data_IF_701290751766
#
_entry.id   IF_701290751766
#
_cell.length_a   1.000
_cell.length_b   1.000
_cell.length_c   1.000
_cell.angle_alpha   90.00
_cell.angle_beta   90.00
_cell.angle_gamma   90.00
#
_symmetry.space_group_name_H-M   'P 1'
#
loop_
_entity.id
_entity.type
_entity.pdbx_description
1 polymer ?
#
# COMPACT_ATOMS: atom_id res chain seq x y z
N UNK A 1 -6.62 -12.95 -16.85
CA UNK A 1 -5.76 -11.90 -15.90
C UNK A 1 -4.63 -11.22 -16.84
N UNK A 2 -4.45 -10.06 -16.51
CA UNK A 2 -3.18 -9.60 -16.68
C UNK A 2 -1.89 -9.97 -16.21
N UNK A 3 -0.79 -10.63 -16.50
CA UNK A 3 0.34 -11.18 -15.94
C UNK A 3 0.72 -9.43 -15.09
N UNK A 4 1.04 -9.83 -14.18
CA UNK A 4 2.22 -9.13 -13.41
C UNK A 4 3.43 -8.62 -14.60
N UNK A 5 3.63 -7.32 -15.00
CA UNK A 5 4.74 -7.12 -15.61
C UNK A 5 6.38 -7.36 -15.37
N UNK A 6 6.81 -7.77 -16.66
CA UNK A 6 8.09 -8.60 -16.25
C UNK A 6 9.22 -7.84 -15.04
N UNK A 7 8.80 -6.38 -15.40
CA UNK A 7 9.69 -5.47 -14.16
C UNK A 7 9.31 -5.86 -13.17
N UNK A 8 7.90 -5.77 -12.77
CA UNK A 8 7.56 -5.97 -11.13
C UNK A 8 7.76 -7.13 -10.42
N UNK A 9 8.17 -7.81 -11.30
CA UNK A 9 8.73 -9.18 -11.68
C UNK A 9 9.99 -9.39 -10.41
N UNK A 10 10.62 -8.98 -11.11
CA UNK A 10 12.05 -8.90 -11.26
C UNK A 10 12.47 -7.32 -9.57
N UNK A 11 11.81 -6.18 -10.17
CA UNK A 11 11.83 -5.45 -8.38
C UNK A 11 11.54 -6.50 -7.53
N UNK A 12 10.26 -7.21 -7.45
CA UNK A 12 9.39 -7.72 -5.99
C UNK A 12 10.98 -8.81 -5.73
N UNK A 13 11.45 -9.43 -6.65
CA UNK A 13 12.96 -10.67 -6.78
C UNK A 13 13.73 -9.65 -5.84
N UNK A 14 14.66 -8.63 -6.99
CA UNK A 14 15.45 -8.31 -6.39
C UNK A 14 15.28 -7.49 -4.80
N UNK A 15 14.22 -6.89 -4.33
CA UNK A 15 13.84 -6.72 -2.82
C UNK A 15 13.95 -7.52 -2.11
N UNK A 16 13.33 -8.58 -2.59
CA UNK A 16 13.24 -10.23 -1.47
C UNK A 16 14.39 -10.47 -1.34
N UNK A 17 15.18 -10.58 -2.40
CA UNK A 17 16.58 -10.95 -2.19
C UNK A 17 17.34 -9.81 -1.55
N UNK A 18 17.45 -8.71 -1.32
CA UNK A 18 18.20 -7.92 -0.45
C UNK A 18 17.22 -8.32 1.20
N UNK A 19 16.49 -8.30 1.17
CA UNK A 19 15.88 -8.27 2.61
C UNK A 19 15.74 -9.45 3.32
N UNK A 20 15.75 -10.77 2.47
CA UNK A 20 16.13 -12.38 2.64
C UNK A 20 16.50 -12.42 3.77
N UNK A 21 17.66 -11.81 4.13
CA UNK A 21 18.23 -11.94 5.98
C UNK A 21 17.66 -11.50 6.82
N UNK A 22 16.99 -10.79 6.66
CA UNK A 22 16.40 -9.75 8.24
C UNK A 22 14.59 -9.94 8.18
N UNK A 23 14.33 -10.41 6.81
CA UNK A 23 12.81 -11.42 6.69
C UNK A 23 13.01 -12.82 7.39
N UNK A 24 14.10 -13.78 6.86
CA UNK A 24 14.39 -14.83 7.34
C UNK A 24 14.87 -14.78 9.23
N UNK A 25 15.53 -13.73 9.65
CA UNK A 25 15.56 -13.57 10.87
C UNK A 25 14.54 -13.13 11.82
N UNK A 26 13.54 -12.41 11.15
CA UNK A 26 12.22 -12.44 11.96
C UNK A 26 11.00 -13.19 11.96
N UNK A 27 11.19 -13.80 10.59
CA UNK A 27 10.42 -15.25 10.52
C UNK A 27 10.65 -16.12 11.64
N UNK A 28 12.12 -16.81 11.85
CA UNK A 28 12.67 -17.47 12.33
C UNK A 28 12.47 -17.36 14.21
N UNK A 29 12.57 -16.12 14.45
CA UNK A 29 12.32 -15.84 16.02
C UNK A 29 10.70 -15.75 16.00
N UNK A 30 10.28 -15.72 14.93
CA UNK A 30 8.78 -15.55 15.04
C UNK A 30 8.25 -17.04 15.58
N UNK A 31 7.36 -17.46 16.21
CA UNK A 31 6.77 -18.84 17.54
C UNK A 31 5.37 -18.95 17.17
N UNK A 32 4.88 -17.77 17.20
CA UNK A 32 3.25 -18.32 16.98
C UNK A 32 2.50 -19.43 15.81
N UNK A 33 2.44 -19.20 14.54
CA UNK A 33 2.43 -20.06 13.76
C UNK A 33 2.85 -21.21 14.21
N UNK A 34 3.80 -21.99 14.91
CA UNK A 34 4.48 -23.07 14.93
C UNK A 34 3.75 -23.57 16.19
N UNK A 35 3.45 -22.83 16.96
CA UNK A 35 2.97 -23.20 18.44
C UNK A 35 1.18 -23.71 18.14
N UNK A 36 0.70 -22.86 17.21
CA UNK A 36 -0.76 -22.83 17.11
C UNK A 36 -1.21 -24.16 16.19
N UNK A 37 -0.25 -24.53 15.13
CA UNK A 37 -0.12 -25.59 14.10
C UNK A 37 -0.02 -26.96 15.25
N UNK A 38 0.90 -26.91 16.07
CA UNK A 38 0.97 -27.93 17.19
C UNK A 38 -0.60 -28.41 18.20
N UNK A 39 -0.77 -27.44 18.57
CA UNK A 39 -2.05 -27.37 18.63
C UNK A 39 -3.45 -27.92 18.34
N UNK A 40 -3.17 -28.20 16.57
CA UNK A 40 -4.26 -28.60 16.21
C UNK A 40 -5.07 -27.38 14.80
N UNK A 41 -4.43 -26.31 14.91
CA UNK A 41 -5.29 -25.41 14.27
C UNK A 41 -4.94 -25.30 13.09
N UNK A 42 -5.96 -25.37 11.91
CA UNK A 42 -5.47 -25.03 10.41
C UNK A 42 -4.21 -24.21 10.08
N UNK A 43 -3.53 -24.67 9.37
CA UNK A 43 -2.11 -23.67 8.59
C UNK A 43 -3.20 -22.22 8.35
N UNK A 44 -4.09 -21.92 7.85
CA UNK A 44 -4.86 -20.45 7.18
C UNK A 44 -4.95 -19.80 8.15
N UNK A 45 -5.77 -20.48 9.63
CA UNK A 45 -6.10 -19.88 10.72
C UNK A 45 -4.51 -19.93 11.67
N UNK A 46 -3.99 -20.56 11.36
CA UNK A 46 -2.36 -19.88 11.97
C UNK A 46 -1.55 -19.01 11.09
N UNK A 47 -1.99 -18.75 10.23
CA UNK A 47 -1.40 -17.95 9.00
C UNK A 47 -1.81 -16.15 9.93
N UNK A 48 -2.83 -16.10 10.22
CA UNK A 48 -3.16 -15.00 10.97
C UNK A 48 -2.12 -14.46 11.50
N UNK A 49 -1.62 -15.05 12.42
CA UNK A 49 -0.98 -14.69 13.36
C UNK A 49 0.96 -14.66 13.08
N UNK A 50 0.46 -14.92 11.98
CA UNK A 50 2.06 -15.14 10.51
C UNK A 50 2.76 -13.56 11.20
N UNK A 51 4.41 -14.10 10.48
CA UNK A 51 5.28 -13.18 11.18
C UNK A 51 4.77 -11.74 10.75
N UNK A 52 4.25 -11.93 9.28
CA UNK A 52 4.01 -11.12 7.97
C UNK A 52 2.96 -9.75 8.90
N UNK A 53 2.09 -10.55 8.90
CA UNK A 53 0.58 -9.57 9.50
C UNK A 53 0.75 -9.03 11.01
N UNK A 54 1.79 -9.56 11.82
CA UNK A 54 2.35 -9.20 13.29
C UNK A 54 3.24 -7.70 12.67
N UNK A 55 3.96 -7.84 11.87
CA UNK A 55 5.01 -6.69 11.69
C UNK A 55 4.08 -6.00 10.79
N UNK A 56 2.71 -5.87 9.90
CA UNK A 56 1.73 -5.03 9.45
C UNK A 56 0.87 -3.94 10.96
N UNK A 57 0.45 -4.94 11.79
CA UNK A 57 -0.30 -4.65 12.86
C UNK A 57 0.72 -3.79 13.95
N UNK A 58 1.75 -4.11 14.30
CA UNK A 58 3.08 -3.60 14.79
C UNK A 58 3.68 -1.79 13.95
N UNK A 59 3.72 -2.09 12.68
CA UNK A 59 3.54 -0.97 12.51
C UNK A 59 2.45 0.05 12.57
N UNK A 60 1.03 -0.36 12.17
CA UNK A 60 -0.03 0.32 12.54
C UNK A 60 -0.51 0.89 14.25
N UNK A 61 0.11 -0.03 15.21
CA UNK A 61 0.45 0.16 16.77
C UNK A 61 1.26 1.69 16.89
N UNK A 62 2.26 1.44 15.89
CA UNK A 62 3.73 2.51 15.49
C UNK A 62 2.67 3.79 15.31
N UNK A 63 1.81 4.08 14.32
CA UNK A 63 1.11 4.89 14.21
C UNK A 63 -0.25 6.23 14.99
N UNK A 64 -0.38 4.58 15.79
CA UNK A 64 -1.29 5.02 17.06
C UNK A 64 -0.95 5.83 18.22
N UNK A 65 0.89 5.30 18.20
CA UNK A 65 1.72 5.64 19.02
C UNK A 65 1.59 7.17 18.84
N UNK A 66 2.39 7.33 17.86
CA UNK A 66 2.24 8.89 17.13
C UNK A 66 1.28 9.88 17.16
N UNK A 67 -0.19 9.40 17.13
CA UNK A 67 -1.17 10.24 17.52
C UNK A 67 -1.21 10.15 19.05
N UNK A 68 -0.89 9.55 19.56
CA UNK A 68 -0.82 9.94 21.58
C UNK A 68 0.06 11.29 21.87
N UNK A 69 1.20 10.68 20.99
CA UNK A 69 2.36 11.78 21.11
C UNK A 69 2.25 12.87 20.68
N UNK A 70 1.91 13.06 19.30
CA UNK A 70 2.03 14.39 18.21
C UNK A 70 2.46 15.83 18.88
N UNK A 71 1.08 15.75 19.51
CA UNK A 71 0.70 17.30 20.61
C UNK A 71 2.33 17.67 21.08
N UNK A 72 2.85 16.48 21.82
CA UNK A 72 3.84 17.00 23.10
C UNK A 72 5.05 17.94 22.34
N UNK A 73 5.26 18.81 23.08
CA UNK A 73 6.08 19.67 22.79
C UNK A 73 7.55 19.20 22.53
N UNK A 74 8.67 19.73 21.76
CA UNK A 74 9.95 18.93 22.01
C UNK A 74 10.12 17.58 21.30
N UNK A 75 8.81 16.70 20.70
CA UNK A 75 9.46 15.23 20.05
C UNK A 75 9.36 15.16 18.96
N UNK A 76 9.60 15.97 18.61
CA UNK A 76 9.48 15.68 16.93
C UNK A 76 10.71 14.89 16.47
N UNK A 77 11.70 15.14 16.77
CA UNK A 77 12.59 13.92 16.27
C UNK A 77 12.27 12.40 16.56
N UNK A 78 11.57 11.97 18.21
CA UNK A 78 10.89 10.82 18.21
C UNK A 78 10.00 10.95 17.02
N UNK A 79 8.66 11.54 16.61
CA UNK A 79 8.25 11.78 16.24
C UNK A 79 8.32 10.99 14.51
N UNK A 80 9.88 11.97 14.22
CA UNK A 80 10.29 11.33 12.68
C UNK A 80 11.08 9.86 13.07
N UNK A 81 11.79 9.44 13.74
CA UNK A 81 11.75 7.93 14.15
C UNK A 81 10.56 6.99 13.95
N UNK A 82 9.21 7.50 14.95
CA UNK A 82 8.31 6.53 15.03
C UNK A 82 7.43 6.19 13.76
N UNK A 83 7.73 7.50 12.36
CA UNK A 83 7.20 7.72 11.46
C UNK A 83 8.25 6.63 10.72
N UNK A 84 9.55 6.74 10.50
CA UNK A 84 10.47 5.85 10.08
C UNK A 84 10.41 4.57 10.76
N UNK A 85 10.27 4.11 11.95
CA UNK A 85 9.97 2.75 11.96
C UNK A 85 8.57 1.95 11.43
N UNK A 86 7.64 3.17 11.63
CA UNK A 86 6.29 2.21 10.49
C UNK A 86 6.40 1.90 9.33
N UNK A 87 6.87 2.78 8.36
CA UNK A 87 8.03 2.63 7.25
C UNK A 87 8.73 1.61 6.92
N UNK A 88 9.55 1.62 8.21
CA UNK A 88 10.35 0.23 7.60
C UNK A 88 9.44 -0.99 7.74
N UNK A 89 8.22 -1.12 8.87
CA UNK A 89 7.84 -2.09 9.34
C UNK A 89 6.97 -2.62 7.43
N UNK A 90 6.73 -1.76 7.00
CA UNK A 90 5.98 -1.97 5.71
C UNK A 90 6.68 -2.45 5.23
N UNK A 91 8.16 -1.95 4.57
CA UNK A 91 9.31 -1.91 3.43
C UNK A 91 9.21 -4.05 3.96
N UNK A 92 9.39 -4.80 4.76
CA UNK A 92 10.04 -5.74 5.53
C UNK A 92 8.80 -6.85 5.45
N UNK A 93 7.28 -6.55 5.65
CA UNK A 93 6.53 -7.38 6.15
C UNK A 93 5.63 -8.26 4.66
N UNK A 94 6.27 -7.15 3.15
CA UNK A 94 5.95 -8.07 1.91
C UNK A 94 6.93 -9.12 2.21
N UNK A 95 7.80 -8.80 1.87
CA UNK A 95 8.87 -9.92 1.88
C UNK A 95 8.75 -11.68 2.93
N UNK A 96 8.56 -10.89 4.16
CA UNK A 96 8.24 -11.67 4.90
C UNK A 96 7.54 -13.06 4.02
N UNK A 97 6.22 -12.28 4.03
CA UNK A 97 5.15 -13.18 3.50
C UNK A 97 5.29 -13.88 2.24
N UNK A 98 6.32 -13.03 1.06
CA UNK A 98 6.22 -14.02 -0.04
C UNK A 98 7.32 -14.86 0.01
N UNK A 99 8.63 -14.64 0.69
CA UNK A 99 9.24 -15.75 1.07
C UNK A 99 8.95 -16.90 1.95
N UNK A 100 8.50 -16.72 2.95
CA UNK A 100 7.52 -17.86 3.28
C UNK A 100 5.99 -18.67 2.73
N UNK A 101 5.80 -18.12 2.26
CA UNK A 101 4.26 -18.27 1.53
C UNK A 101 3.52 -18.10 2.75
N UNK A 102 3.44 -16.82 3.06
CA UNK A 102 2.12 -16.65 4.16
C UNK A 102 1.84 -14.95 3.54
N UNK A 103 1.42 -14.99 2.30
CA UNK A 103 0.22 -13.85 1.50
C UNK A 103 -1.32 -14.31 2.14
N UNK A 104 -1.26 -13.39 3.14
CA UNK A 104 -2.95 -13.30 3.26
C UNK A 104 -3.45 -11.95 3.02
N UNK A 105 -4.94 -12.25 2.56
CA UNK A 105 -6.03 -11.35 2.62
C UNK A 105 -6.17 -10.21 3.77
N UNK A 106 -6.00 -10.72 4.87
CA UNK A 106 -5.93 -9.95 5.68
C UNK A 106 -4.62 -9.19 5.76
N UNK A 107 -3.62 -9.50 5.91
CA UNK A 107 -2.49 -8.80 5.43
C UNK A 107 -2.80 -7.94 4.68
N UNK A 108 -3.09 -8.31 3.29
CA UNK A 108 -2.94 -6.95 2.13
C UNK A 108 -3.62 -5.83 2.93
N UNK A 109 -5.01 -6.18 3.55
CA UNK A 109 -5.80 -5.34 3.71
C UNK A 109 -5.25 -4.51 5.02
N UNK A 110 -4.55 -4.98 6.07
CA UNK A 110 -3.76 -4.30 6.72
C UNK A 110 -2.46 -3.25 6.24
N UNK A 111 -1.85 -3.74 5.80
CA UNK A 111 -1.11 -3.34 4.58
C UNK A 111 -1.35 -1.71 4.04
N UNK A 112 -2.65 -1.93 3.27
CA UNK A 112 -3.24 -0.51 2.48
C UNK A 112 -3.91 0.52 3.61
N UNK A 113 -4.24 -0.67 4.95
CA UNK A 113 -4.92 0.64 5.70
C UNK A 113 -3.57 1.58 6.38
N UNK A 114 -2.57 0.99 7.11
CA UNK A 114 -1.41 1.24 7.22
C UNK A 114 -0.79 2.29 6.42
N UNK A 115 -0.57 2.02 5.00
CA UNK A 115 -0.40 3.14 4.37
C UNK A 115 -1.27 4.30 4.18
N UNK A 116 -2.28 4.30 4.30
CA UNK A 116 -3.37 5.55 3.91
C UNK A 116 -3.12 6.24 5.47
N UNK A 117 -3.39 5.93 6.57
CA UNK A 117 -3.31 6.54 8.01
C UNK A 117 -1.99 6.98 8.17
N UNK A 118 -1.00 5.94 7.67
CA UNK A 118 0.69 6.50 7.87
C UNK A 118 0.80 8.06 7.26
N UNK A 119 0.38 8.21 5.86
CA UNK A 119 0.43 9.37 4.49
C UNK A 119 -0.32 10.21 5.48
N UNK A 120 -1.80 10.24 5.56
CA UNK A 120 -2.73 10.96 6.40
C UNK A 120 -2.14 11.57 7.64
N UNK A 121 -1.25 11.02 8.68
CA UNK A 121 -0.67 11.44 9.86
C UNK A 121 0.30 12.27 9.92
N UNK A 122 0.90 12.28 8.76
CA UNK A 122 2.42 12.73 8.16
C UNK A 122 1.84 13.98 7.68
N UNK A 123 1.24 13.81 6.86
CA UNK A 123 0.49 15.40 6.22
C UNK A 123 -0.31 16.44 7.30
N UNK A 124 -1.13 16.08 7.87
CA UNK A 124 -1.36 16.56 8.99
C UNK A 124 -0.43 16.95 10.25
N UNK A 125 0.49 16.29 10.05
CA UNK A 125 2.08 17.02 11.08
C UNK A 125 2.31 18.15 10.57
N UNK A 126 2.95 18.11 8.89
CA UNK A 126 3.58 18.62 8.36
C UNK A 126 2.64 19.58 8.44
N UNK A 127 1.64 19.45 8.06
CA UNK A 127 0.63 20.85 7.81
C UNK A 127 0.72 22.01 9.12
N UNK A 128 0.81 21.07 10.02
CA UNK A 128 -0.02 22.02 11.79
C UNK A 128 1.61 22.78 12.02
N UNK A 129 2.78 22.03 11.71
CA UNK A 129 3.94 22.61 11.85
C UNK A 129 4.20 23.50 11.08
N UNK A 130 4.11 23.24 9.90
CA UNK A 130 4.20 24.63 8.67
C UNK A 130 3.22 25.57 7.91
N UNK A 131 2.30 25.51 9.10
CA UNK A 131 0.77 26.30 8.40
C UNK A 131 1.06 27.86 7.67
N UNK A 132 2.42 28.32 8.53
CA UNK A 132 3.10 29.43 8.19
C UNK A 132 3.55 29.56 7.04
N UNK A 133 4.32 28.60 6.21
CA UNK A 133 4.83 28.40 5.17
C UNK A 133 4.36 28.21 4.36
N UNK A 134 4.32 28.57 3.35
CA UNK A 134 3.60 28.44 2.22
C UNK A 134 4.00 27.68 0.88
N UNK A 135 5.28 27.77 0.75
CA UNK A 135 6.39 26.76 0.39
C UNK A 135 5.68 25.22 0.34
N UNK A 136 6.17 25.51 1.85
CA UNK A 136 5.61 23.29 2.28
C UNK A 136 3.96 23.16 2.20
N UNK A 137 3.35 24.02 2.08
CA UNK A 137 1.94 24.04 1.81
C UNK A 137 1.25 23.47 0.46
N UNK A 138 2.15 24.24 -0.43
CA UNK A 138 2.40 23.60 -1.78
C UNK A 138 2.98 22.73 -2.02
N UNK A 139 3.99 21.87 -1.62
CA UNK A 139 4.26 20.81 -1.19
C UNK A 139 2.87 19.14 -0.98
N UNK A 140 2.44 19.77 -0.11
CA UNK A 140 1.65 19.15 1.08
C UNK A 140 0.55 18.73 0.08
N UNK A 141 -0.01 20.29 -0.41
CA UNK A 141 -1.21 20.41 -1.43
C UNK A 141 -1.21 19.26 -2.90
N UNK A 142 0.12 18.97 -3.17
CA UNK A 142 0.72 18.53 -4.50
C UNK A 142 0.20 16.91 -4.61
N UNK A 143 1.22 16.22 -2.97
CA UNK A 143 1.24 15.16 -2.87
C UNK A 143 -0.35 14.26 -2.20
N UNK A 144 -0.92 15.78 -1.46
CA UNK A 144 -2.48 15.14 -0.90
C UNK A 144 -3.39 15.09 -2.54
N UNK A 145 -2.85 15.83 -3.44
CA UNK A 145 -4.08 15.75 -4.60
C UNK A 145 -3.76 14.86 -5.71
N UNK A 146 -2.66 14.28 -5.62
CA UNK A 146 -1.77 13.08 -6.05
C UNK A 146 -2.55 11.51 -5.52
N UNK A 147 -2.48 11.63 -4.24
CA UNK A 147 -2.92 11.01 -3.54
C UNK A 147 -4.52 10.39 -3.71
N UNK A 148 -5.06 12.22 -3.07
CA UNK A 148 -6.92 11.58 -3.80
C UNK A 148 -7.28 11.28 -4.72
N UNK A 149 -6.97 11.73 -5.69
CA UNK A 149 -6.57 11.18 -7.38
C UNK A 149 -6.52 9.50 -7.75
N UNK A 150 -5.61 8.72 -7.12
CA UNK A 150 -5.23 7.76 -7.05
C UNK A 150 -6.17 6.66 -6.46
N UNK A 151 -6.49 7.45 -5.03
CA UNK A 151 -7.73 6.74 -3.95
C UNK A 151 -9.16 6.92 -5.11
N UNK A 152 -9.35 7.80 -5.45
CA UNK A 152 -10.27 8.04 -6.69
C UNK A 152 -10.54 6.91 -7.66
N UNK A 153 -9.48 6.55 -8.17
CA UNK A 153 -9.20 5.48 -9.31
C UNK A 153 -9.18 4.33 -8.82
N UNK A 154 -8.74 3.89 -7.87
CA UNK A 154 -8.75 2.58 -7.00
C UNK A 154 -9.96 2.53 -6.51
N UNK A 155 -10.65 3.65 -5.99
CA UNK A 155 -12.18 3.02 -6.02
C UNK A 155 -13.04 3.35 -6.79
N UNK A 156 -12.76 3.85 -7.91
CA UNK A 156 -13.49 4.02 -9.12
C UNK A 156 -13.47 1.76 -10.06
N UNK A 157 -12.13 1.14 -9.54
CA UNK A 157 -11.46 0.20 -10.05
C UNK A 157 -12.62 -1.12 -9.37
N UNK A 158 -12.92 -0.64 -8.01
CA UNK A 158 -13.09 -1.65 -6.76
C UNK A 158 -14.75 -1.31 -7.39
N UNK A 159 -15.41 -0.50 -6.94
CA UNK A 159 -16.66 -0.22 -7.58
C UNK A 159 -17.32 -0.99 -8.76
N UNK A 160 -16.63 -0.38 -9.64
CA UNK A 160 -16.84 -1.45 -11.07
C UNK A 160 -16.57 -3.01 -11.21
N UNK A 161 -15.55 -3.23 -9.89
CA UNK A 161 -15.85 -4.64 -10.20
C UNK A 161 -16.94 -5.00 -9.22
N UNK A 162 -17.34 -4.23 -8.11
CA UNK A 162 -18.56 -4.74 -7.18
C UNK A 162 -20.12 -4.92 -7.95
N UNK A 163 -19.69 -3.84 -9.13
CA UNK A 163 -20.61 -4.23 -9.76
C UNK A 163 -21.38 -5.34 -10.92
N UNK A 164 -20.05 -5.59 -11.24
CA UNK A 164 -19.92 -6.83 -12.13
C UNK A 164 -20.40 -8.10 -11.00
N UNK A 165 -19.97 -8.15 -9.77
CA UNK A 165 -20.05 -9.11 -8.91
C UNK A 165 -21.27 -8.86 -8.40
N UNK A 166 -21.70 -7.96 -8.34
CA UNK A 166 -23.24 -7.73 -7.54
C UNK A 166 -24.53 -9.46 -7.53
N UNK A 167 -24.35 -9.97 -8.37
CA UNK A 167 -24.57 -11.54 -8.56
C UNK A 167 -24.10 -12.48 -7.95
N UNK A 168 -23.19 -12.48 -7.06
CA UNK A 168 -22.80 -13.42 -5.86
C UNK A 168 -22.45 -13.04 -4.59
N UNK A 169 -23.66 -13.31 -3.74
CA UNK A 169 -23.74 -12.82 -2.24
C UNK A 169 -22.47 -12.86 -1.61
N UNK A 170 -21.40 -13.02 -1.62
CA UNK A 170 -20.06 -13.22 -1.11
C UNK A 170 -19.05 -12.21 -1.18
N UNK A 171 -19.49 -10.65 -0.84
CA UNK A 171 -18.46 -9.82 -0.40
C UNK A 171 -17.08 -9.99 0.02
N UNK A 172 -17.29 -11.06 0.83
CA UNK A 172 -15.93 -11.39 1.79
C UNK A 172 -14.65 -11.93 0.35
N UNK A 173 -15.52 -12.68 -0.70
CA UNK A 173 -14.43 -12.86 -1.78
C UNK A 173 -14.48 -11.89 -2.70
N UNK A 174 -15.15 -11.13 -3.22
CA UNK A 174 -15.13 -9.71 -3.79
C UNK A 174 -13.51 -8.90 -2.96
N UNK A 175 -14.13 -8.68 -1.65
CA UNK A 175 -12.74 -7.76 -1.30
C UNK A 175 -11.47 -8.63 -1.38
N UNK A 176 -11.41 -10.59 -1.24
CA UNK A 176 -10.38 -11.19 -0.72
C UNK A 176 -9.82 -10.74 -2.61
N UNK A 177 -10.62 -11.31 -3.69
CA UNK A 177 -9.94 -11.32 -5.32
C UNK A 177 -9.47 -10.14 -5.41
N UNK A 178 -10.32 -8.86 -5.07
CA UNK A 178 -9.78 -7.74 -5.60
C UNK A 178 -8.29 -7.30 -4.76
N UNK A 179 -8.83 -7.50 -3.54
CA UNK A 179 -6.72 -7.53 -2.76
C UNK A 179 -5.66 -8.21 -3.24
N UNK A 180 -5.56 -9.31 -3.66
CA UNK A 180 -4.51 -10.23 -4.25
C UNK A 180 -4.57 -9.95 -5.43
N UNK A 181 -5.43 -9.36 -6.00
CA UNK A 181 -5.31 -9.23 -7.98
C UNK A 181 -5.10 -7.90 -8.36
N UNK A 182 -5.83 -6.87 -7.82
CA UNK A 182 -6.17 -5.75 -8.44
C UNK A 182 -5.58 -4.53 -7.28
N UNK A 183 -5.01 -4.79 -6.23
CA UNK A 183 -4.47 -4.00 -5.33
C UNK A 183 -3.28 -4.07 -5.09
N UNK A 184 -2.63 -5.07 -5.98
CA UNK A 184 -1.09 -5.51 -5.79
C UNK A 184 -0.72 -4.12 -6.73
N UNK A 185 0.62 -3.30 -6.28
CA UNK A 185 1.16 -1.74 -7.11
C UNK A 185 2.01 -2.72 -7.84
N UNK A 186 1.87 -2.13 -9.45
CA UNK A 186 2.72 -2.07 -10.38
C UNK A 186 4.39 -1.43 -9.43
N UNK A 187 5.37 -1.27 -10.51
CA UNK A 187 6.43 -0.92 -10.32
C UNK A 187 6.01 0.63 -10.61
N UNK A 188 5.98 1.17 -11.34
CA UNK A 188 5.42 2.95 -11.43
C UNK A 188 4.70 3.31 -9.87
N UNK A 189 3.61 2.40 -9.70
CA UNK A 189 2.64 2.83 -8.28
C UNK A 189 3.73 2.64 -7.16
N UNK A 190 4.98 1.87 -7.32
CA UNK A 190 5.99 1.24 -6.40
C UNK A 190 6.88 2.86 -6.38
N UNK A 191 7.32 3.48 -7.31
CA UNK A 191 7.99 4.05 -7.82
C UNK A 191 7.43 5.55 -7.07
N UNK A 192 5.98 6.24 -7.61
CA UNK A 192 5.47 6.43 -6.92
C UNK A 192 5.29 6.85 -5.67
N UNK A 193 4.55 5.87 -4.84
CA UNK A 193 4.50 5.99 -3.43
C UNK A 193 5.81 6.15 -2.88
N UNK A 194 7.42 5.92 -3.33
CA UNK A 194 8.42 5.80 -2.86
C UNK A 194 8.82 7.01 -2.54
N UNK A 195 8.83 7.84 -3.95
CA UNK A 195 9.04 9.69 -3.71
C UNK A 195 7.95 10.38 -3.34
N UNK A 196 6.73 9.80 -3.04
CA UNK A 196 5.50 10.67 -1.90
C UNK A 196 6.38 10.47 -0.71
N UNK A 197 6.91 9.37 -0.23
CA UNK A 197 7.11 8.80 1.20
C UNK A 197 9.12 9.29 1.51
N UNK A 198 9.69 9.73 0.29
CA UNK A 198 11.13 10.22 0.41
C UNK A 198 10.63 11.79 0.52
N UNK A 199 9.78 12.80 0.06
CA UNK A 199 9.21 14.33 0.27
C UNK A 199 8.35 14.33 1.32
N UNK A 200 7.97 13.55 2.06
CA UNK A 200 7.05 13.39 3.55
C UNK A 200 8.03 13.40 4.41
N UNK A 201 8.85 12.23 4.35
CA UNK A 201 10.10 12.03 5.56
C UNK A 201 11.17 12.94 4.70
N UNK A 202 11.37 13.82 4.21
CA UNK A 202 12.63 14.53 3.97
C UNK A 202 12.03 16.09 4.83
N UNK A 203 10.93 16.16 4.86
CA UNK A 203 10.29 17.17 5.49
C UNK A 203 9.94 16.77 7.20
N UNK A 204 9.67 15.87 7.40
CA UNK A 204 9.78 15.25 8.74
C UNK A 204 11.35 15.48 9.28
N UNK A 205 12.11 15.00 8.44
CA UNK A 205 13.46 15.07 9.57
C UNK A 205 13.66 16.49 9.16
N UNK A 206 13.33 17.11 8.47
CA UNK A 206 13.69 18.98 8.08
C UNK A 206 13.13 19.43 9.51
N UNK A 207 12.20 19.37 9.97
CA UNK A 207 11.18 19.60 11.33
C UNK A 207 12.04 18.98 12.08
N UNK A 208 12.42 18.16 12.33
CA UNK A 208 13.14 17.26 13.62
C UNK A 208 14.58 17.87 13.78
N UNK A 209 15.13 18.23 12.70
CA UNK A 209 16.88 18.52 12.82
C UNK A 209 17.18 19.64 11.93
N UNK A 210 16.14 20.46 11.57
CA UNK A 210 16.31 21.65 11.09
C UNK A 210 17.88 21.76 10.03
N UNK A 211 17.79 20.43 9.19
CA UNK A 211 18.58 20.18 8.06
C UNK A 211 17.85 21.12 7.02
N UNK A 212 19.11 21.88 6.37
CA UNK A 212 18.16 22.38 4.93
C UNK A 212 18.67 21.64 3.93
N UNK A 213 19.48 20.43 4.19
CA UNK A 213 19.65 19.51 2.61
C UNK A 213 18.00 18.56 3.01
N UNK A 214 17.56 18.17 3.93
CA UNK A 214 16.48 17.40 3.73
C UNK A 214 15.32 18.12 3.12
N UNK A 215 15.34 19.26 3.10
CA UNK A 215 14.14 20.53 2.79
C UNK A 215 14.39 20.10 1.18
N UNK A 216 15.83 20.50 1.07
CA UNK A 216 15.78 20.49 0.00
C UNK A 216 15.90 19.27 -1.33
N UNK A 217 16.18 17.99 -0.54
CA UNK A 217 16.13 16.75 -1.07
C UNK A 217 14.29 16.54 -0.80
N UNK A 218 13.88 16.79 -0.28
CA UNK A 218 11.98 16.75 -0.09
C UNK A 218 11.09 17.75 -1.48
N UNK A 219 12.02 18.60 -1.97
CA UNK A 219 11.99 19.63 -3.03
C UNK A 219 12.32 18.48 -4.12
N UNK A 220 13.17 17.74 -4.36
CA UNK A 220 13.69 17.07 -5.59
C UNK A 220 12.62 15.75 -5.73
N UNK A 221 12.38 15.20 -4.40
CA UNK A 221 11.75 13.75 -4.34
C UNK A 221 9.99 14.48 -4.91
N UNK A 222 9.58 15.48 -4.60
CA UNK A 222 8.21 15.95 -4.95
C UNK A 222 8.47 16.23 -6.18
N UNK A 223 9.17 16.96 -7.04
CA UNK A 223 9.31 17.29 -8.41
C UNK A 223 9.36 15.65 -8.78
N UNK A 224 9.66 14.81 -8.69
CA UNK A 224 9.77 13.60 -8.95
C UNK A 224 9.00 12.76 -8.83
N UNK A 225 8.20 12.76 -7.61
CA UNK A 225 6.93 12.27 -7.38
C UNK A 225 5.72 13.27 -8.45
N UNK A 226 5.14 14.48 -8.52
CA UNK A 226 4.70 14.55 -9.54
C UNK A 226 4.62 14.46 -10.83
N UNK A 227 6.07 13.99 -11.12
CA UNK A 227 6.16 13.55 -12.95
C UNK A 227 5.88 12.00 -12.41
N UNK A 228 6.31 11.67 -11.82
CA UNK A 228 5.77 9.62 -11.64
C UNK A 228 4.65 9.82 -11.51
N UNK A 229 3.88 10.50 -10.68
CA UNK A 229 2.19 10.55 -10.82
C UNK A 229 1.69 10.43 -12.16
N UNK A 230 1.94 11.21 -13.26
CA UNK A 230 1.43 11.30 -14.65
C UNK A 230 1.68 10.34 -15.31
N UNK A 231 2.81 9.71 -14.99
CA UNK A 231 3.06 7.84 -15.75
C UNK A 231 2.10 7.25 -15.02
N UNK A 232 2.06 7.18 -13.69
CA UNK A 232 1.21 6.13 -13.00
C UNK A 232 -0.09 6.20 -13.38
N UNK A 233 -0.71 7.38 -12.72
CA UNK A 233 -2.29 7.73 -13.32
C UNK A 233 -2.74 7.45 -14.71
N UNK A 234 -1.88 7.54 -15.97
CA UNK A 234 -2.05 6.97 -17.35
C UNK A 234 -2.07 5.44 -17.44
N UNK A 235 -1.26 4.77 -16.29
CA UNK A 235 -1.01 3.04 -16.51
C UNK A 235 -2.87 2.57 -15.46
N UNK A 236 -3.11 3.42 -14.60
CA UNK A 236 -4.29 2.95 -13.92
C UNK A 236 -4.97 3.26 -14.52
N UNK A 237 -5.43 4.06 -15.83
CA UNK A 237 -6.65 4.13 -16.40
C UNK A 237 -5.88 3.27 -17.82
N UNK A 238 -4.95 2.78 -18.39
CA UNK A 238 -4.99 1.88 -19.08
C UNK A 238 -5.28 0.02 -18.82
N UNK A 239 -5.13 0.06 -17.68
CA UNK A 239 -5.34 -0.91 -17.31
C UNK A 239 -6.87 -0.93 -16.60
N UNK A 240 -7.60 0.30 -16.44
CA UNK A 240 -9.48 0.23 -16.48
C UNK A 240 -9.50 -0.14 -17.72
N UNK A 241 -9.60 0.74 -18.73
CA UNK A 241 -10.21 0.63 -19.76
C UNK A 241 -9.43 -1.21 -20.24
N UNK A 242 -8.29 -1.45 -20.20
CA UNK A 242 -8.40 -2.73 -20.98
C UNK A 242 -9.07 -4.05 -19.92
N UNK A 243 -9.63 -3.71 -18.73
CA UNK A 243 -10.42 -4.84 -17.84
C UNK A 243 -11.78 -4.35 -18.21
N UNK A 244 -12.57 -3.19 -18.60
CA UNK A 244 -13.61 -2.64 -19.09
C UNK A 244 -13.41 -3.71 -20.31
N UNK A 245 -12.79 -3.39 -21.51
CA UNK A 245 -13.03 -4.37 -22.55
C UNK A 245 -12.58 -5.65 -22.57
N UNK A 246 -12.23 -6.64 -21.59
CA UNK A 246 -12.10 -8.11 -21.31
C UNK A 246 -13.83 -8.26 -21.06
N UNK A 247 -14.09 -7.34 -19.95
CA UNK A 247 -15.45 -7.59 -19.09
C UNK A 247 -16.74 -7.29 -20.37
N UNK A 248 -16.85 -6.28 -21.22
CA UNK A 248 -17.73 -6.17 -22.52
C UNK A 248 -17.81 -6.91 -23.09
N UNK A 249 -16.41 -7.95 -23.88
CA UNK A 249 -16.61 -9.06 -24.47
C UNK A 249 -17.42 -10.17 -23.76
N UNK A 250 -17.02 -10.51 -22.37
CA UNK A 250 -17.75 -11.59 -21.50
C UNK A 250 -19.24 -11.14 -21.45
N UNK A 251 -19.41 -9.69 -21.44
CA UNK A 251 -20.84 -9.78 -21.47
C UNK A 251 -21.83 -9.89 -22.51
N UNK A 252 -21.42 -9.32 -23.52
CA UNK A 252 -21.69 -10.20 -24.95
C UNK A 252 -21.54 -11.57 -25.48
N UNK A 253 -20.70 -12.26 -24.99
CA UNK A 253 -20.61 -13.48 -25.07
C UNK A 253 -21.62 -14.58 -24.36
N UNK A 254 -22.10 -13.95 -22.95
CA UNK A 254 -22.66 -14.47 -21.68
C UNK A 254 -24.54 -14.26 -22.63
N UNK A 255 -24.65 -13.15 -23.01
CA UNK A 255 -25.71 -12.85 -23.69
C UNK A 255 -26.16 -13.16 -25.06
N UNK A 256 -25.15 -13.70 -25.73
CA UNK A 256 -25.38 -14.64 -27.07
C UNK A 256 -25.51 -16.06 -26.58
N UNK A 257 -25.02 -16.31 -25.54
CA UNK A 257 -25.19 -17.92 -25.10
C UNK A 257 -26.82 -18.65 -24.67
N UNK A 258 -27.12 -17.59 -23.94
CA UNK A 258 -28.48 -16.97 -23.42
C UNK A 258 -29.51 -17.31 -24.60
N UNK A 259 -29.26 -16.03 -25.52
CA UNK A 259 -29.85 -16.34 -26.54
C UNK A 259 -29.95 -17.55 -27.47
N UNK A 260 -28.78 -18.23 -27.23
CA UNK A 260 -28.84 -19.99 -28.14
C UNK A 260 -29.58 -20.60 -27.32
N UNK A 261 -29.34 -20.59 -25.97
CA UNK A 261 -30.01 -21.67 -25.26
C UNK A 261 -31.88 -21.59 -24.97
N UNK A 262 -32.76 -20.46 -25.86
CA UNK A 262 -34.22 -19.62 -25.39
C UNK A 262 -33.89 -19.75 -27.00
N UNK A 263 -33.35 -20.35 -28.01
CA UNK A 263 -33.70 -20.72 -29.51
C UNK A 263 -34.42 -21.86 -28.90
N UNK A 264 -35.87 -22.57 -29.51
CA UNK A 264 -36.11 -23.66 -29.40
C UNK A 264 -35.67 -24.89 -30.79
#
# INVERSE_FOLDING_TARGET
>A
MPKEDSITIKEKYIRDALLSPIAKLIWFIWVPPRLLKKIGISRERALIFGAANFMSLAGLLLIIKFWAVFKSEGINAQIFWLVLAAFLTDMIDGPIARIHNEITPLGTILDHLRDYLALFSVIIMIFLHFISRPDILIILAAIALGTIILASANAKMFLARHDLFKKHHDIWRIIRDFSLEDYQTSFTGRVHFFTAAASVSGLLFFAAYQKEWAYFLSYITLLLHIAVSGFYIHELWQNYYRRLAVFERWRARSHRLKERLQKP
#
